data_IF_632576326127
#
_entry.id   IF_632576326127
#
_cell.length_a   1.000
_cell.length_b   1.000
_cell.length_c   1.000
_cell.angle_alpha   90.00
_cell.angle_beta   90.00
_cell.angle_gamma   90.00
#
_symmetry.space_group_name_H-M   'P 1'
#
loop_
_entity.id
_entity.type
_entity.pdbx_description
1 polymer ?
#
# COMPACT_ATOMS: atom_id res chain seq x y z
N UNK A 1 -7.08 25.78 -9.01
CA UNK A 1 -8.64 26.13 -8.30
C UNK A 1 -9.33 24.69 -7.81
N UNK A 2 -9.92 24.08 -8.59
CA UNK A 2 -9.82 22.67 -7.63
C UNK A 2 -9.19 21.59 -7.22
N UNK A 3 -7.88 21.56 -8.05
CA UNK A 3 -6.75 20.81 -7.27
C UNK A 3 -6.28 21.73 -5.76
N UNK A 4 -6.38 23.11 -5.84
CA UNK A 4 -5.52 23.44 -4.91
C UNK A 4 -7.00 23.44 -3.77
N UNK A 5 -8.07 23.34 -3.83
CA UNK A 5 -8.87 23.59 -3.16
C UNK A 5 -9.08 21.74 -2.52
N UNK A 6 -8.81 20.74 -3.16
CA UNK A 6 -8.63 19.43 -2.38
C UNK A 6 -7.27 19.60 -2.08
N UNK A 7 -6.33 19.74 -2.62
CA UNK A 7 -5.02 19.96 -1.67
C UNK A 7 -5.07 20.65 -0.39
N UNK A 8 -5.70 21.87 -0.19
CA UNK A 8 -5.88 22.44 1.36
C UNK A 8 -7.06 21.93 2.06
N UNK A 9 -7.82 21.17 1.38
CA UNK A 9 -8.71 20.67 2.28
C UNK A 9 -7.65 19.11 2.79
N UNK A 10 -7.18 18.38 1.77
CA UNK A 10 -5.93 17.46 2.19
C UNK A 10 -5.06 18.05 3.64
N UNK A 11 -4.84 19.45 3.41
CA UNK A 11 -4.03 19.94 4.81
C UNK A 11 -4.76 20.04 5.97
N UNK A 12 -5.98 20.78 5.37
CA UNK A 12 -6.53 21.08 6.85
C UNK A 12 -6.98 19.78 7.77
N UNK A 13 -7.43 18.36 7.07
CA UNK A 13 -7.14 17.12 7.58
C UNK A 13 -6.43 15.96 8.00
N UNK A 14 -5.55 16.57 7.40
CA UNK A 14 -3.65 16.03 7.70
C UNK A 14 -3.70 16.85 9.13
N UNK A 15 -3.23 18.28 9.47
CA UNK A 15 -3.49 18.78 10.41
C UNK A 15 -4.21 18.69 11.75
N UNK A 16 -5.43 18.43 11.54
CA UNK A 16 -6.61 17.79 12.43
C UNK A 16 -6.27 16.16 12.58
N UNK A 17 -6.25 15.81 12.32
CA UNK A 17 -5.19 13.90 12.25
C UNK A 17 -4.38 14.02 13.55
N UNK A 18 -3.79 14.93 12.83
CA UNK A 18 -1.96 15.34 13.81
C UNK A 18 -2.40 15.61 14.83
N UNK A 19 -3.46 16.50 15.23
CA UNK A 19 -4.04 17.11 16.51
C UNK A 19 -4.65 16.02 17.68
N UNK A 20 -5.21 15.41 17.16
CA UNK A 20 -6.46 14.22 17.38
C UNK A 20 -5.32 13.17 17.89
N UNK A 21 -3.98 13.10 17.12
CA UNK A 21 -3.46 11.84 17.42
C UNK A 21 -2.30 12.07 18.63
N UNK A 22 -2.14 13.86 18.29
CA UNK A 22 -1.32 14.19 19.53
C UNK A 22 -2.50 13.93 20.88
N UNK A 23 -3.42 14.39 21.31
CA UNK A 23 -4.26 14.56 22.29
C UNK A 23 -4.01 13.27 22.69
N UNK A 24 -4.05 12.01 21.97
CA UNK A 24 -4.27 11.05 21.73
C UNK A 24 -3.53 10.33 22.31
N UNK A 25 -1.81 10.26 21.90
CA UNK A 25 -0.63 9.57 22.57
C UNK A 25 0.25 10.21 24.31
N UNK A 26 -0.85 11.87 24.07
CA UNK A 26 -0.38 12.47 25.24
C UNK A 26 -1.00 11.45 26.53
N UNK A 27 -2.88 11.71 26.10
CA UNK A 27 -3.64 11.04 27.39
C UNK A 27 -3.50 9.38 27.05
N UNK A 28 -3.10 9.05 26.59
CA UNK A 28 -2.65 7.00 26.54
C UNK A 28 -1.86 6.79 27.48
N UNK A 29 -0.50 8.49 27.78
CA UNK A 29 0.67 7.65 28.50
C UNK A 29 1.01 8.70 29.86
N UNK A 30 -0.48 9.54 29.73
CA UNK A 30 -0.13 9.77 31.18
C UNK A 30 -0.40 9.30 32.15
N UNK A 31 0.56 9.21 33.54
CA UNK A 31 0.61 8.25 34.42
C UNK A 31 -0.48 7.74 35.00
N UNK A 32 0.31 6.43 35.12
CA UNK A 32 -1.24 5.35 35.77
C UNK A 32 -1.42 5.50 37.22
N UNK A 33 -2.08 7.05 38.01
CA UNK A 33 -2.63 6.96 39.38
C UNK A 33 -3.60 5.94 39.38
N UNK A 34 -3.46 5.90 40.61
CA UNK A 34 -4.93 4.88 41.27
C UNK A 34 -6.27 5.38 40.57
N UNK A 35 -6.76 6.44 40.35
CA UNK A 35 -7.97 7.60 40.25
C UNK A 35 -8.02 7.63 38.67
N UNK A 36 -7.47 7.05 37.82
CA UNK A 36 -7.76 8.32 36.29
C UNK A 36 -8.88 7.48 35.53
N UNK A 37 -9.91 7.70 35.68
CA UNK A 37 -11.22 6.87 35.41
C UNK A 37 -11.02 7.56 33.62
N UNK A 38 -10.42 8.48 33.33
CA UNK A 38 -10.69 9.09 32.07
C UNK A 38 -9.39 7.92 31.11
N UNK A 39 -8.01 8.22 31.61
CA UNK A 39 -7.40 6.81 30.62
C UNK A 39 -7.72 5.51 30.72
N UNK A 40 -8.69 5.32 31.98
CA UNK A 40 -9.49 3.26 31.14
C UNK A 40 -10.47 3.92 30.17
N UNK A 41 -11.47 5.19 29.88
CA UNK A 41 -11.87 5.24 29.55
C UNK A 41 -11.69 5.29 27.63
N UNK A 42 -10.43 6.05 27.70
CA UNK A 42 -9.62 6.23 26.61
C UNK A 42 -9.07 4.55 26.48
N UNK A 43 -8.22 4.06 27.26
CA UNK A 43 -7.70 2.67 26.31
C UNK A 43 -9.07 1.83 26.14
N UNK A 44 -10.17 2.06 26.72
CA UNK A 44 -11.65 1.30 26.51
C UNK A 44 -12.23 1.35 25.04
N UNK A 45 -12.29 2.92 24.63
CA UNK A 45 -12.53 3.33 23.47
C UNK A 45 -12.07 2.88 22.02
N UNK A 46 -10.44 2.63 22.70
CA UNK A 46 -9.32 2.01 21.55
C UNK A 46 -9.50 0.77 21.43
N UNK A 47 -9.72 -0.02 22.14
CA UNK A 47 -9.52 -1.29 22.10
C UNK A 47 -10.90 -1.80 21.30
N UNK A 48 -12.25 -0.85 21.40
CA UNK A 48 -13.27 -0.71 20.64
C UNK A 48 -13.03 -0.42 19.38
N UNK A 49 -11.89 0.28 18.92
CA UNK A 49 -11.35 0.76 17.65
C UNK A 49 -11.55 -0.27 16.27
N UNK A 50 -12.59 -0.19 15.81
CA UNK A 50 -12.22 -1.00 14.23
C UNK A 50 -10.53 -1.26 13.67
N UNK A 51 -9.67 0.14 13.97
CA UNK A 51 -8.37 0.29 13.39
C UNK A 51 -7.61 -0.59 14.86
N UNK A 52 -6.48 -1.46 13.85
CA UNK A 52 -5.15 -1.50 15.10
C UNK A 52 -4.36 -0.28 15.36
N UNK A 53 -4.21 -0.29 16.39
CA UNK A 53 -3.60 0.86 17.23
C UNK A 53 -2.25 0.20 17.59
N UNK A 54 -1.09 0.89 17.56
CA UNK A 54 0.54 0.65 18.12
C UNK A 54 1.69 1.74 18.55
N UNK A 55 1.65 1.93 19.50
CA UNK A 55 2.70 2.99 20.02
C UNK A 55 4.14 2.51 20.27
N UNK A 56 5.08 3.29 19.71
CA UNK A 56 6.30 2.67 20.13
C UNK A 56 6.99 4.00 20.71
N UNK A 57 8.11 4.24 21.72
CA UNK A 57 9.12 4.72 21.83
C UNK A 57 10.03 5.64 20.74
N UNK A 58 10.73 6.43 21.11
CA UNK A 58 12.02 6.73 20.19
C UNK A 58 12.89 5.59 20.41
N UNK A 59 13.15 4.49 21.46
CA UNK A 59 13.44 3.58 20.93
C UNK A 59 13.22 2.27 20.26
N UNK A 60 11.91 2.59 19.71
CA UNK A 60 10.96 1.78 18.34
C UNK A 60 10.99 0.45 19.76
N UNK A 61 10.85 0.54 20.99
CA UNK A 61 10.03 -0.16 21.65
C UNK A 61 8.77 0.14 21.97
N UNK A 62 7.66 -1.15 21.72
CA UNK A 62 5.75 -1.40 21.84
C UNK A 62 5.94 -1.00 23.18
N UNK A 63 5.18 0.51 23.12
CA UNK A 63 4.38 0.62 24.70
C UNK A 63 2.71 0.94 24.67
N UNK A 64 2.14 0.43 23.79
CA UNK A 64 0.63 0.24 23.53
C UNK A 64 0.33 -0.42 22.41
N UNK A 65 -0.28 -1.27 22.49
CA UNK A 65 -0.96 -1.86 21.24
C UNK A 65 -2.49 -2.56 21.75
N UNK A 66 -3.67 -2.01 20.98
CA UNK A 66 -5.22 -2.95 21.22
C UNK A 66 -5.40 -3.79 20.84
N UNK A 67 -6.69 -4.44 21.20
CA UNK A 67 -6.94 -5.66 20.68
C UNK A 67 -6.93 -5.83 19.18
N UNK A 68 -7.56 -4.69 18.33
CA UNK A 68 -7.39 -4.81 16.82
C UNK A 68 -5.60 -5.11 16.25
N UNK A 69 -5.25 -4.16 16.73
CA UNK A 69 -3.43 -4.32 16.28
C UNK A 69 -3.33 -6.15 16.60
N UNK A 70 -3.17 -6.59 17.99
CA UNK A 70 -2.92 -7.97 18.11
C UNK A 70 -3.65 -8.96 17.29
N UNK A 71 -4.95 -8.74 17.30
CA UNK A 71 -5.30 -9.85 15.98
C UNK A 71 -4.43 -9.73 14.68
N UNK A 72 -4.57 -8.18 14.13
CA UNK A 72 -3.53 -8.40 13.01
C UNK A 72 -2.26 -8.42 12.47
N UNK A 73 -1.57 -8.82 13.69
CA UNK A 73 -0.41 -9.10 14.25
C UNK A 73 0.15 -10.67 14.20
N UNK A 74 -1.22 -11.53 15.00
CA UNK A 74 -1.10 -12.94 15.43
C UNK A 74 -0.19 -13.04 16.35
N UNK A 75 -0.42 -11.87 16.83
CA UNK A 75 0.52 -12.07 18.43
C UNK A 75 -0.06 -11.85 19.87
N UNK A 76 0.06 -12.15 20.81
CA UNK A 76 -0.60 -11.98 22.01
C UNK A 76 0.52 -10.92 22.89
N UNK A 77 -0.51 -10.10 23.54
CA UNK A 77 -0.15 -8.36 23.98
C UNK A 77 1.22 -8.63 25.22
N UNK A 78 1.47 -9.66 25.90
CA UNK A 78 2.64 -10.01 26.82
C UNK A 78 3.67 -10.27 26.27
N UNK A 79 3.11 -10.50 24.80
CA UNK A 79 4.94 -11.13 23.93
C UNK A 79 4.99 -10.07 23.39
N UNK A 80 4.33 -8.72 23.01
CA UNK A 80 4.77 -7.71 22.38
C UNK A 80 5.41 -6.39 22.74
N UNK A 81 4.72 -6.46 24.19
CA UNK A 81 4.90 -5.21 25.12
C UNK A 81 6.18 -5.00 25.42
N UNK A 82 7.22 -4.05 25.63
CA UNK A 82 8.67 -3.63 25.32
C UNK A 82 9.36 -3.78 24.09
N UNK A 83 8.98 -5.05 23.41
CA UNK A 83 9.93 -5.48 22.30
C UNK A 83 9.90 -4.79 21.20
N UNK A 84 11.53 -4.44 20.42
CA UNK A 84 11.66 -3.88 19.61
C UNK A 84 10.79 -4.04 17.94
N UNK A 85 10.25 -2.89 17.43
CA UNK A 85 9.31 -3.25 16.32
C UNK A 85 9.87 -2.47 15.33
N UNK A 86 10.17 -2.50 13.69
CA UNK A 86 10.79 -1.95 12.77
C UNK A 86 9.53 -1.89 11.65
N UNK A 87 9.49 -0.39 11.79
CA UNK A 87 8.35 -0.43 10.69
C UNK A 87 9.55 0.06 9.10
N UNK A 88 9.11 -0.13 7.71
CA UNK A 88 10.03 -0.13 6.90
C UNK A 88 9.16 0.17 5.71
N UNK A 89 8.27 1.04 5.21
CA UNK A 89 7.57 1.93 4.27
C UNK A 89 7.92 1.23 2.84
N UNK A 90 6.64 0.81 1.55
CA UNK A 90 7.28 0.68 0.86
C UNK A 90 6.36 1.49 -0.11
N UNK A 91 7.67 2.47 -0.55
CA UNK A 91 7.31 3.82 -1.31
C UNK A 91 8.91 4.20 -0.76
N UNK A 92 9.37 5.27 -2.20
CA UNK A 92 10.31 6.13 -2.28
C UNK A 92 10.41 7.09 -2.16
N UNK A 93 8.99 7.99 -1.68
CA UNK A 93 9.04 9.40 -1.96
C UNK A 93 8.27 9.67 -0.35
N UNK A 94 8.91 10.81 0.34
CA UNK A 94 8.10 11.10 1.81
C UNK A 94 6.95 12.15 1.46
N UNK A 95 6.87 12.15 -0.17
CA UNK A 95 5.41 13.28 -0.45
C UNK A 95 4.27 12.18 -0.13
N UNK A 96 3.73 10.76 -0.34
CA UNK A 96 3.05 9.62 0.28
C UNK A 96 3.30 10.11 1.96
N UNK A 97 3.13 10.83 2.23
CA UNK A 97 3.06 10.55 3.76
C UNK A 97 1.76 11.03 4.58
N UNK A 98 0.77 11.65 3.47
CA UNK A 98 -0.75 11.62 3.38
C UNK A 98 -1.63 10.10 3.23
N UNK A 99 -2.15 9.63 3.85
CA UNK A 99 -2.62 8.25 3.80
C UNK A 99 -2.52 6.89 4.20
N UNK A 100 -3.29 5.83 3.92
CA UNK A 100 -3.12 4.39 4.41
C UNK A 100 -1.63 4.31 3.71
N UNK A 101 -0.51 3.59 4.25
CA UNK A 101 0.89 3.03 3.29
C UNK A 101 0.73 1.76 3.15
N UNK A 102 1.72 1.30 2.54
CA UNK A 102 1.94 0.37 2.93
C UNK A 102 3.28 -0.29 3.72
N UNK A 103 3.58 -0.62 4.64
CA UNK A 103 4.90 -0.81 5.80
C UNK A 103 5.18 -2.81 5.90
N UNK A 104 6.14 -3.02 5.47
CA UNK A 104 6.91 -4.03 6.43
C UNK A 104 7.19 -3.67 7.51
N UNK A 105 5.95 -4.74 8.82
CA UNK A 105 6.49 -4.59 9.85
C UNK A 105 7.00 -5.51 10.17
N UNK A 106 8.29 -5.53 11.39
CA UNK A 106 9.24 -6.25 11.79
C UNK A 106 9.03 -6.58 13.12
N UNK A 107 8.93 -7.42 13.49
CA UNK A 107 9.18 -8.12 15.49
C UNK A 107 9.97 -9.12 15.14
N UNK A 108 10.64 -9.31 16.56
CA UNK A 108 11.57 -10.62 16.53
C UNK A 108 12.06 -11.32 14.96
N UNK A 109 11.52 -12.28 14.51
CA UNK A 109 12.10 -12.75 13.55
C UNK A 109 10.85 -12.93 12.29
N UNK A 110 9.86 -12.62 13.06
CA UNK A 110 8.96 -12.28 11.80
C UNK A 110 8.60 -10.88 10.77
N UNK A 111 8.21 -11.23 10.05
CA UNK A 111 7.88 -9.72 9.25
C UNK A 111 6.38 -9.40 8.61
N UNK A 112 5.57 -8.88 8.45
CA UNK A 112 3.88 -8.74 7.76
C UNK A 112 4.52 -7.75 7.22
N UNK A 113 3.27 -7.76 6.12
CA UNK A 113 3.17 -6.54 5.11
C UNK A 113 1.97 -6.03 5.65
N UNK A 114 1.72 -4.47 6.28
CA UNK A 114 0.49 -3.95 6.81
C UNK A 114 0.47 -2.82 6.60
N UNK A 115 -0.58 -2.16 6.28
CA UNK A 115 -0.87 -0.83 5.66
C UNK A 115 -1.74 -0.30 7.04
N UNK A 116 -0.48 0.89 6.79
CA UNK A 116 -1.06 1.60 8.16
C UNK A 116 -0.44 3.16 7.51
N UNK A 117 -0.73 4.00 9.16
CA UNK A 117 -0.07 5.45 8.59
C UNK A 117 0.70 5.54 9.98
N UNK A 118 2.18 6.08 10.01
CA UNK A 118 2.98 6.22 10.84
C UNK A 118 3.40 7.88 11.18
N UNK A 119 2.50 8.14 12.34
CA UNK A 119 2.93 9.24 12.69
C UNK A 119 3.90 9.51 13.58
N UNK A 120 4.67 10.65 13.88
CA UNK A 120 5.78 11.16 14.80
C UNK A 120 5.64 12.12 15.65
N UNK A 121 5.18 11.93 16.76
CA UNK A 121 4.09 12.80 18.01
C UNK A 121 5.29 12.94 19.72
N UNK A 122 5.78 14.13 19.81
CA UNK A 122 6.13 14.16 20.92
C UNK A 122 7.41 12.84 21.11
N UNK A 123 8.42 12.42 20.01
CA UNK A 123 9.26 11.60 20.32
C UNK A 123 8.77 10.49 19.84
N UNK A 124 7.28 9.91 20.03
CA UNK A 124 6.87 8.49 20.10
C UNK A 124 6.15 8.42 18.81
N UNK A 125 6.47 6.83 18.00
CA UNK A 125 5.87 7.09 17.18
C UNK A 125 4.31 6.16 17.05
N UNK A 126 3.17 6.64 16.17
CA UNK A 126 1.90 6.04 16.30
C UNK A 126 2.01 5.34 14.85
N UNK A 127 1.54 4.47 15.08
CA UNK A 127 1.34 3.22 13.96
C UNK A 127 -0.35 2.93 13.65
N UNK A 128 -1.43 3.85 13.10
CA UNK A 128 -2.61 3.58 12.46
C UNK A 128 -2.99 2.43 11.28
N UNK A 129 -3.00 1.16 11.92
CA UNK A 129 -3.47 0.29 10.71
C UNK A 129 -4.96 0.45 10.16
N UNK A 130 -5.40 0.17 8.92
CA UNK A 130 -6.03 0.26 8.13
C UNK A 130 -7.10 -0.49 8.44
N UNK A 131 -8.37 -0.15 8.28
CA UNK A 131 -9.62 -0.67 8.92
C UNK A 131 -9.85 -2.45 8.47
N UNK A 132 -9.35 -2.05 7.01
CA UNK A 132 -9.33 -3.63 6.38
C UNK A 132 -8.24 -3.37 5.72
N UNK A 133 -7.49 -5.10 6.06
CA UNK A 133 -6.52 -5.58 5.34
C UNK A 133 -6.75 -6.57 4.86
N UNK A 134 -6.30 -6.60 3.07
CA UNK A 134 -6.43 -7.22 2.23
C UNK A 134 -6.06 -9.15 3.28
N UNK A 135 -6.60 -9.81 3.22
CA UNK A 135 -6.22 -11.16 3.93
C UNK A 135 -5.13 -11.91 3.78
N UNK A 136 -3.75 -11.53 2.86
CA UNK A 136 -3.13 -12.19 2.23
C UNK A 136 -1.59 -11.82 3.67
N UNK A 137 -1.69 -12.61 4.94
CA UNK A 137 -0.81 -12.90 5.40
C UNK A 137 0.81 -13.19 4.54
N UNK A 138 1.37 -12.17 4.63
CA UNK A 138 2.68 -12.05 3.15
C UNK A 138 4.09 -12.18 4.51
N UNK A 139 4.69 -13.18 4.53
CA UNK A 139 5.90 -13.51 4.78
C UNK A 139 7.12 -12.72 3.95
N UNK A 140 7.74 -11.20 4.77
CA UNK A 140 8.60 -11.05 3.65
C UNK A 140 9.94 -11.35 3.90
N UNK A 141 9.68 -12.95 3.35
CA UNK A 141 11.38 -13.55 3.81
C UNK A 141 11.97 -12.67 3.25
N UNK A 142 13.13 -12.45 3.68
CA UNK A 142 14.70 -12.58 3.18
C UNK A 142 14.76 -12.04 1.17
N UNK A 143 13.80 -10.93 1.16
CA UNK A 143 14.56 -10.10 -0.13
C UNK A 143 15.85 -9.94 0.02
N UNK A 144 17.15 -10.06 -0.65
CA UNK A 144 18.60 -9.46 -0.52
C UNK A 144 19.03 -8.18 -0.48
N UNK A 145 19.31 -7.65 -0.12
CA UNK A 145 19.83 -6.32 0.23
C UNK A 145 20.31 -5.86 -1.05
N UNK A 146 21.04 -6.67 -1.75
CA UNK A 146 21.15 -6.04 -3.35
C UNK A 146 20.83 -6.95 -4.30
N UNK A 147 19.49 -6.82 -5.27
CA UNK A 147 18.68 -8.17 -5.76
C UNK A 147 19.61 -7.58 -7.26
N UNK A 148 19.83 -8.52 -7.73
CA UNK A 148 20.15 -8.40 -9.08
C UNK A 148 19.30 -8.41 -10.03
N UNK A 149 18.90 -7.36 -10.84
CA UNK A 149 17.72 -7.46 -12.15
C UNK A 149 18.43 -7.11 -13.38
N UNK A 150 18.37 -8.42 -13.57
CA UNK A 150 19.20 -8.44 -15.59
C UNK A 150 18.75 -6.69 -16.33
N UNK A 151 17.48 -6.75 -16.34
CA UNK A 151 17.05 -6.35 -17.22
C UNK A 151 16.79 -4.47 -17.06
N UNK A 152 17.74 -4.12 -15.37
CA UNK A 152 17.46 -2.80 -14.89
C UNK A 152 18.62 -2.16 -14.40
N UNK A 153 19.41 -2.00 -15.59
CA UNK A 153 20.78 -0.80 -15.93
C UNK A 153 20.36 0.11 -14.77
N UNK A 154 22.04 -0.14 -14.60
CA UNK A 154 21.71 1.58 -13.38
C UNK A 154 22.55 0.74 -12.39
N UNK A 155 23.90 1.36 -11.56
CA UNK A 155 24.56 0.90 -10.22
C UNK A 155 24.49 2.23 -9.21
N UNK A 156 23.59 3.37 -9.61
CA UNK A 156 24.05 4.31 -8.76
C UNK A 156 23.05 4.09 -7.33
N UNK A 157 23.62 5.00 -6.62
CA UNK A 157 22.55 4.76 -5.60
C UNK A 157 20.96 4.96 -5.59
N UNK A 158 20.49 5.39 -6.14
CA UNK A 158 19.16 5.62 -6.69
C UNK A 158 18.43 4.31 -7.05
N UNK A 159 19.55 3.99 -7.87
CA UNK A 159 19.01 2.68 -8.51
C UNK A 159 19.14 1.31 -8.37
N UNK A 160 19.90 1.43 -6.81
CA UNK A 160 20.05 0.53 -5.87
C UNK A 160 19.22 0.47 -4.44
N UNK A 161 18.32 1.89 -4.42
CA UNK A 161 17.32 1.75 -4.00
C UNK A 161 16.31 0.99 -4.29
N UNK A 162 16.17 1.56 -5.61
CA UNK A 162 15.11 1.12 -6.64
C UNK A 162 14.75 -0.22 -6.61
N UNK A 163 16.11 -1.13 -6.89
CA UNK A 163 16.19 -2.16 -6.85
C UNK A 163 15.63 -3.22 -5.46
N UNK A 164 15.86 -2.60 -4.93
CA UNK A 164 15.90 -3.11 -3.25
C UNK A 164 14.16 -2.61 -2.81
N UNK A 165 13.56 -1.86 -3.38
CA UNK A 165 11.89 -1.48 -3.35
C UNK A 165 11.25 -2.50 -4.15
N UNK A 166 11.63 -2.91 -5.35
CA UNK A 166 11.10 -3.74 -6.04
C UNK A 166 11.45 -5.57 -6.29
N UNK A 167 12.45 -6.09 -4.97
CA UNK A 167 12.14 -7.06 -4.85
C UNK A 167 11.52 -7.12 -3.52
N UNK A 168 11.63 -5.74 -2.46
CA UNK A 168 10.84 -6.09 -1.41
C UNK A 168 9.08 -6.21 -1.72
N UNK A 169 8.68 -5.10 -2.85
CA UNK A 169 7.29 -5.24 -3.70
C UNK A 169 6.54 -6.63 -4.26
N UNK A 170 7.75 -6.81 -5.52
CA UNK A 170 7.48 -7.83 -6.11
C UNK A 170 6.60 -9.14 -5.48
N UNK A 171 6.73 -9.63 -4.81
CA UNK A 171 6.19 -10.80 -3.63
C UNK A 171 4.72 -10.00 -3.66
N UNK A 172 4.66 -8.84 -3.06
CA UNK A 172 2.95 -8.37 -3.00
C UNK A 172 1.71 -8.63 -3.41
N UNK A 173 0.90 -9.35 -3.14
CA UNK A 173 -0.14 -9.56 -4.00
C UNK A 173 -1.05 -8.04 -4.39
N UNK A 174 -0.34 -7.01 -3.76
CA UNK A 174 -0.79 -5.65 -3.84
C UNK A 174 -0.76 -5.16 -5.62
N UNK A 175 -1.09 -3.74 -5.92
CA UNK A 175 -1.59 -3.35 -6.65
C UNK A 175 0.14 -2.28 -6.83
N UNK A 176 0.73 -1.65 -7.45
CA UNK A 176 1.95 -1.42 -7.58
C UNK A 176 1.83 0.39 -8.69
N UNK A 177 1.93 1.43 -8.04
CA UNK A 177 1.93 2.47 -8.98
C UNK A 177 3.43 3.14 -9.41
N UNK A 178 3.54 3.04 -10.27
CA UNK A 178 5.33 3.27 -11.09
C UNK A 178 4.79 4.68 -11.66
N UNK A 179 5.49 5.90 -11.25
CA UNK A 179 5.91 6.96 -11.07
C UNK A 179 7.18 7.48 -12.02
N UNK A 180 7.39 8.28 -13.06
CA UNK A 180 8.74 9.10 -13.39
C UNK A 180 8.04 9.41 -14.83
N UNK A 181 9.07 10.25 -15.39
CA UNK A 181 8.95 10.72 -16.58
C UNK A 181 8.91 9.80 -17.73
N UNK A 182 7.83 10.51 -18.72
CA UNK A 182 8.08 9.84 -20.16
C UNK A 182 9.41 9.37 -20.97
N UNK A 183 9.84 8.18 -20.92
CA UNK A 183 10.39 7.29 -21.52
C UNK A 183 12.17 6.72 -20.58
N UNK A 184 11.18 7.12 -18.89
CA UNK A 184 12.38 6.83 -17.90
C UNK A 184 12.27 5.18 -17.99
N UNK A 185 11.80 4.14 -18.96
CA UNK A 185 11.72 2.26 -18.36
C UNK A 185 10.94 2.08 -17.30
N UNK A 186 9.55 2.95 -17.39
CA UNK A 186 8.51 2.19 -16.36
C UNK A 186 8.30 0.94 -16.81
N UNK A 187 8.08 0.38 -18.20
CA UNK A 187 7.77 -0.60 -18.50
C UNK A 187 8.39 -1.89 -17.52
N UNK A 188 10.01 -1.90 -17.95
CA UNK A 188 11.30 -2.38 -17.31
C UNK A 188 10.94 -2.63 -15.88
N UNK A 189 10.44 -1.10 -14.87
CA UNK A 189 10.28 -1.45 -13.86
C UNK A 189 9.36 -3.13 -13.46
N UNK A 190 7.86 -2.74 -14.44
CA UNK A 190 6.97 -3.13 -13.83
C UNK A 190 6.95 -4.67 -14.59
N UNK A 191 8.04 -5.17 -15.52
CA UNK A 191 8.34 -6.45 -15.44
C UNK A 191 9.68 -7.40 -14.06
N UNK A 192 10.28 -6.41 -13.74
CA UNK A 192 11.17 -6.87 -13.13
C UNK A 192 10.30 -6.84 -12.01
N UNK A 193 9.23 -6.67 -11.38
CA UNK A 193 8.23 -6.81 -10.04
C UNK A 193 7.52 -7.93 -10.65
N UNK A 194 7.06 -8.27 -11.65
CA UNK A 194 6.76 -9.22 -12.42
C UNK A 194 7.40 -10.47 -12.73
N UNK A 195 8.52 -10.36 -12.65
CA UNK A 195 9.96 -11.53 -12.55
C UNK A 195 10.01 -12.08 -11.29
N UNK A 196 9.95 -10.84 -10.28
CA UNK A 196 10.53 -11.24 -9.20
C UNK A 196 9.16 -11.71 -8.14
N UNK A 197 7.95 -11.57 -8.61
CA UNK A 197 7.18 -12.40 -8.28
C UNK A 197 6.47 -13.26 -7.64
N UNK A 198 5.29 -14.04 -7.30
CA UNK A 198 5.15 -15.45 -7.27
C UNK A 198 4.22 -15.64 -8.74
N UNK A 199 3.92 -14.68 -9.32
CA UNK A 199 3.02 -14.84 -10.49
C UNK A 199 4.30 -14.73 -11.76
N UNK A 200 5.96 -14.88 -11.52
CA UNK A 200 6.77 -15.09 -12.79
C UNK A 200 6.70 -15.69 -13.66
N UNK A 201 5.61 -16.60 -13.58
CA UNK A 201 5.22 -17.83 -15.03
C UNK A 201 3.72 -17.69 -15.17
N UNK A 202 2.78 -16.65 -14.78
CA UNK A 202 1.58 -16.25 -15.23
C UNK A 202 1.69 -14.90 -16.15
N UNK A 203 0.83 -15.10 -17.17
CA UNK A 203 0.86 -14.11 -18.17
C UNK A 203 0.94 -12.46 -17.60
N UNK A 204 1.96 -12.01 -17.99
CA UNK A 204 2.26 -10.63 -17.98
C UNK A 204 1.35 -9.26 -19.30
N UNK A 205 0.28 -9.08 -19.07
CA UNK A 205 -0.29 -8.31 -20.09
C UNK A 205 0.14 -6.76 -20.03
N UNK A 206 0.31 -6.09 -20.84
CA UNK A 206 0.61 -4.50 -20.88
C UNK A 206 -0.08 -3.93 -22.26
N UNK A 207 -1.09 -2.71 -21.58
CA UNK A 207 -1.81 -2.04 -22.69
C UNK A 207 -1.10 -0.54 -22.61
N UNK A 208 -0.67 0.47 -23.42
CA UNK A 208 -0.64 1.78 -22.90
C UNK A 208 -2.02 1.92 -23.17
N UNK A 209 -2.71 3.09 -21.97
CA UNK A 209 -4.15 3.42 -22.18
C UNK A 209 -4.10 4.81 -23.38
N UNK A 210 -3.15 5.35 -23.41
CA UNK A 210 -2.73 6.86 -24.38
C UNK A 210 -2.74 6.16 -25.98
N UNK A 211 -2.38 5.01 -26.18
CA UNK A 211 -2.15 4.43 -27.39
C UNK A 211 -3.24 4.39 -28.24
N UNK A 212 -4.22 3.84 -27.42
CA UNK A 212 -5.91 2.80 -28.07
C UNK A 212 -6.60 4.37 -27.95
N UNK A 213 -7.73 4.65 -28.97
CA UNK A 213 -8.62 5.28 -28.87
C UNK A 213 -10.05 4.31 -28.07
N UNK A 214 -10.35 5.20 -26.77
CA UNK A 214 -11.48 5.59 -25.89
C UNK A 214 -12.22 4.13 -25.72
N UNK A 215 -13.15 4.72 -27.40
CA UNK A 215 -13.99 3.13 -27.63
C UNK A 215 -13.59 1.63 -27.79
N UNK A 216 -12.35 2.10 -28.60
CA UNK A 216 -11.58 0.72 -28.33
C UNK A 216 -10.87 0.16 -27.09
N UNK A 217 -10.81 1.38 -26.41
CA UNK A 217 -9.89 0.79 -25.09
C UNK A 217 -10.99 0.12 -24.21
N UNK A 218 -12.03 0.15 -23.88
CA UNK A 218 -13.09 -0.51 -23.61
C UNK A 218 -13.58 -1.95 -23.68
N UNK A 219 -13.25 -2.48 -25.13
CA UNK A 219 -13.61 -3.34 -25.33
C UNK A 219 -12.46 -4.07 -25.58
N UNK A 220 -10.97 -3.60 -25.64
CA UNK A 220 -9.79 -4.40 -25.27
C UNK A 220 -9.80 -5.16 -24.02
N UNK A 221 -9.93 -3.99 -23.05
CA UNK A 221 -9.80 -4.01 -21.52
C UNK A 221 -10.92 -5.27 -21.09
N UNK A 222 -11.58 -5.09 -21.33
CA UNK A 222 -13.09 -5.92 -20.85
C UNK A 222 -13.71 -6.69 -21.49
N UNK A 223 -13.17 -6.88 -23.07
CA UNK A 223 -13.57 -7.47 -24.21
C UNK A 223 -15.49 -7.86 -24.23
N UNK A 224 -16.00 -8.21 -25.19
CA UNK A 224 -17.02 -8.01 -25.82
C UNK A 224 -17.96 -9.87 -26.26
N UNK A 225 -19.25 -9.72 -26.14
CA UNK A 225 -20.16 -10.85 -26.88
C UNK A 225 -20.03 -10.87 -27.90
N UNK A 226 -20.41 -11.72 -28.62
CA UNK A 226 -21.14 -11.41 -30.03
C UNK A 226 -22.40 -10.72 -30.33
N UNK A 227 -22.41 -9.62 -31.27
CA UNK A 227 -23.21 -8.85 -31.57
C UNK A 227 -23.67 -7.49 -30.26
N UNK A 228 -22.26 -7.40 -29.62
CA UNK A 228 -22.40 -6.09 -28.73
C UNK A 228 -22.83 -4.70 -29.27
N UNK A 229 -22.28 -4.98 -30.53
CA UNK A 229 -22.29 -3.89 -31.30
C UNK A 229 -22.14 -3.88 -33.00
N UNK A 230 -22.63 -3.12 -33.60
CA UNK A 230 -22.54 -2.96 -35.19
C UNK A 230 -21.32 -3.30 -35.54
N UNK A 231 -20.53 -4.53 -36.58
CA UNK A 231 -18.98 -4.40 -36.30
C UNK A 231 -18.58 -6.02 -35.24
N UNK A 232 -19.25 -6.10 -34.41
CA UNK A 232 -18.20 -6.88 -33.26
C UNK A 232 -18.59 -8.20 -34.08
N UNK A 233 -17.32 -8.57 -33.50
CA UNK A 233 -16.80 -9.98 -34.34
C UNK A 233 -17.37 -11.44 -33.71
N UNK A 234 -17.73 -11.98 -35.17
CA UNK A 234 -18.81 -13.10 -34.83
C UNK A 234 -18.47 -13.85 -33.60
N UNK A 235 -17.26 -13.92 -33.28
CA UNK A 235 -16.66 -14.84 -32.35
C UNK A 235 -16.43 -14.47 -31.01
N UNK A 236 -16.77 -12.79 -30.64
CA UNK A 236 -16.57 -11.83 -29.48
C UNK A 236 -14.92 -11.49 -29.41
N UNK A 237 -14.97 -10.89 -28.18
CA UNK A 237 -13.19 -11.05 -27.84
C UNK A 237 -13.14 -10.97 -26.58
N UNK A 238 -12.37 -11.68 -26.54
CA UNK A 238 -11.59 -11.82 -24.40
C UNK A 238 -10.70 -10.95 -24.47
N UNK A 239 -11.53 -10.14 -23.31
CA UNK A 239 -10.98 -8.87 -22.62
C UNK A 239 -9.11 -8.53 -21.98
N UNK A 240 -8.79 -7.94 -21.81
CA UNK A 240 -7.04 -8.45 -21.57
C UNK A 240 -7.33 -8.52 -19.81
N UNK A 241 -8.52 -7.58 -19.08
CA UNK A 241 -8.32 -8.21 -17.76
C UNK A 241 -8.39 -9.47 -17.79
N UNK A 242 -9.16 -10.33 -18.39
CA UNK A 242 -9.14 -11.88 -18.49
C UNK A 242 -7.96 -12.36 -19.06
N UNK A 243 -6.98 -12.23 -19.96
CA UNK A 243 -6.38 -12.85 -20.48
C UNK A 243 -4.63 -13.00 -19.18
N UNK A 244 -5.22 -11.33 -18.41
CA UNK A 244 -4.12 -11.16 -17.77
C UNK A 244 -4.49 -12.22 -16.20
N UNK A 245 -5.76 -12.66 -16.22
CA UNK A 245 -5.73 -13.75 -14.96
C UNK A 245 -4.85 -14.63 -14.41
N UNK A 246 -4.51 -14.87 -13.09
CA UNK A 246 -3.54 -15.26 -12.31
C UNK A 246 -2.39 -14.23 -12.57
N UNK A 247 -1.92 -13.39 -13.78
CA UNK A 247 -1.11 -12.97 -13.82
C UNK A 247 -1.02 -11.51 -13.14
N UNK A 248 0.19 -10.54 -14.04
CA UNK A 248 -0.01 -8.82 -13.88
C UNK A 248 -0.39 -8.45 -15.12
N UNK A 249 -1.58 -7.40 -14.98
CA UNK A 249 -1.89 -6.53 -15.98
C UNK A 249 -1.11 -4.78 -15.69
N UNK A 250 -0.44 -4.45 -16.62
CA UNK A 250 0.63 -3.40 -16.26
C UNK A 250 -0.59 -2.28 -17.31
N UNK A 251 -0.94 -1.80 -16.56
CA UNK A 251 -1.30 -0.54 -17.25
C UNK A 251 -0.49 0.77 -17.43
N UNK A 252 0.06 1.15 -18.66
CA UNK A 252 1.18 2.33 -18.88
C UNK A 252 0.00 3.68 -19.17
N UNK A 253 0.26 4.79 -18.85
CA UNK A 253 -0.14 5.96 -18.70
C UNK A 253 -1.70 6.16 -18.36
N UNK A 254 -2.13 5.27 -17.86
CA UNK A 254 -3.04 5.52 -16.70
C UNK A 254 -4.20 6.41 -16.30
N UNK A 255 -3.42 8.06 -16.67
CA UNK A 255 -3.72 9.58 -16.21
C UNK A 255 -4.20 9.55 -17.53
N UNK A 256 -4.30 9.10 -18.65
CA UNK A 256 -5.23 9.40 -19.89
C UNK A 256 -6.06 8.54 -20.22
N UNK A 257 -6.44 7.22 -19.01
CA UNK A 257 -8.12 6.50 -18.90
C UNK A 257 -9.00 7.75 -18.76
N UNK A 258 -10.00 7.49 -19.36
CA UNK A 258 -11.03 8.54 -19.30
C UNK A 258 -11.74 7.71 -17.84
N UNK A 259 -12.47 9.14 -17.45
CA UNK A 259 -13.34 8.74 -16.12
C UNK A 259 -13.96 7.48 -15.80
N UNK A 260 -15.20 7.43 -16.84
CA UNK A 260 -15.66 6.53 -16.87
C UNK A 260 -15.43 4.72 -17.20
N UNK A 261 -14.65 4.60 -17.73
CA UNK A 261 -13.57 3.41 -17.79
C UNK A 261 -12.57 3.06 -16.16
N UNK A 262 -12.37 4.47 -16.04
CA UNK A 262 -11.56 4.67 -14.17
C UNK A 262 -12.61 3.79 -13.66
N UNK A 263 -13.77 4.02 -13.25
CA UNK A 263 -15.33 3.22 -12.82
C UNK A 263 -15.51 2.15 -12.60
N UNK A 264 -15.23 1.25 -14.14
CA UNK A 264 -15.51 -0.01 -14.46
C UNK A 264 -13.87 -0.84 -14.26
N UNK A 265 -13.38 0.17 -14.03
CA UNK A 265 -12.02 -0.57 -13.48
C UNK A 265 -12.00 -0.94 -11.93
N UNK A 266 -12.02 0.38 -11.08
CA UNK A 266 -12.49 0.13 -9.79
C UNK A 266 -12.96 -0.86 -9.37
N UNK A 267 -14.47 -1.26 -10.34
CA UNK A 267 -15.35 -2.46 -9.94
C UNK A 267 -14.56 -3.68 -10.61
N UNK A 268 -13.68 -3.83 -10.99
CA UNK A 268 -12.70 -4.79 -11.55
C UNK A 268 -11.51 -5.46 -10.33
N UNK A 269 -11.14 -4.76 -9.77
CA UNK A 269 -10.26 -4.32 -8.96
C UNK A 269 -10.45 -4.83 -7.48
#
# INVERSE_FOLDING_TARGET
EQQEHISDNLREFSDYVRHISTIFVSKLLEDQGPGDNISKIFATMIDNMDQGVLVVDDENRVQFVNQTALKTLGVVQNNIIGKPIRFRPLTFESNFTHGHMQHIVSWDDKSELIIGQLHNIQGRQLFLMAFHQSHTSFSVANAPDEPHIEQLVGECRVMRQLKRLISRIAPSPSSVMVVGESGTGKEVVARAIHKLSGRRNKPFIAINCAAIPEQLLESELFGYVKGAFTGASANGKTGLIQAANTGTLFLDEIGDMPLMLQAKLLRAI
#
